data_IF_179644671796
#
_entry.id   IF_179644671796
#
_cell.length_a   1.000
_cell.length_b   1.000
_cell.length_c   1.000
_cell.angle_alpha   90.00
_cell.angle_beta   90.00
_cell.angle_gamma   90.00
#
_symmetry.space_group_name_H-M   'P 1'
#
loop_
_entity.id
_entity.type
_entity.pdbx_description
1 polymer ?
#
# COMPACT_ATOMS: atom_id res chain seq x y z
N UNK A 1 -9.17 -28.72 -5.87
CA UNK A 1 -8.21 -28.06 -5.17
C UNK A 1 -7.66 -27.29 -5.55
N UNK A 2 -7.61 -26.57 -4.43
CA UNK A 2 -7.36 -25.06 -4.83
C UNK A 2 -5.64 -24.87 -4.01
N UNK A 3 -4.95 -25.49 -4.73
CA UNK A 3 -3.13 -25.79 -4.28
C UNK A 3 -2.62 -24.27 -3.98
N UNK A 4 -1.55 -24.27 -2.49
CA UNK A 4 -1.10 -23.71 -2.17
C UNK A 4 -0.76 -22.29 -2.95
N UNK A 5 -0.61 -20.80 -2.61
CA UNK A 5 -0.27 -19.63 -3.68
C UNK A 5 1.16 -20.12 -3.46
N UNK A 6 1.63 -19.68 -4.47
CA UNK A 6 3.01 -19.44 -4.32
C UNK A 6 3.68 -17.98 -4.86
N UNK A 7 4.44 -17.56 -4.14
CA UNK A 7 5.21 -16.27 -4.15
C UNK A 7 6.39 -16.22 -4.40
N UNK A 8 6.96 -15.37 -4.69
CA UNK A 8 8.08 -15.21 -5.79
C UNK A 8 8.06 -15.61 -7.25
N UNK A 9 10.07 -16.18 -7.29
CA UNK A 9 9.98 -16.93 -8.87
C UNK A 9 9.18 -17.87 -9.45
N UNK A 10 9.25 -18.21 -10.02
CA UNK A 10 8.84 -19.93 -10.81
C UNK A 10 10.40 -20.00 -11.91
N UNK A 11 10.99 -20.66 -11.11
CA UNK A 11 12.00 -21.72 -11.97
C UNK A 11 12.23 -21.66 -13.45
N UNK A 12 10.99 -21.97 -14.03
CA UNK A 12 10.74 -22.50 -15.65
C UNK A 12 10.35 -21.28 -16.16
N UNK A 13 9.80 -20.17 -15.48
CA UNK A 13 9.46 -19.17 -15.91
C UNK A 13 10.15 -17.73 -15.63
N UNK A 14 11.84 -17.64 -16.33
CA UNK A 14 12.26 -16.60 -15.59
C UNK A 14 11.91 -15.74 -16.30
N UNK A 15 12.25 -13.99 -15.75
CA UNK A 15 11.62 -12.72 -16.57
C UNK A 15 12.30 -12.69 -17.50
N UNK A 16 11.24 -12.11 -18.49
CA UNK A 16 11.34 -11.93 -20.06
C UNK A 16 10.26 -13.14 -20.59
N UNK A 17 9.99 -14.31 -19.94
CA UNK A 17 8.84 -15.03 -20.42
C UNK A 17 8.08 -14.73 -21.42
N UNK A 18 7.68 -14.96 -22.64
CA UNK A 18 6.51 -14.87 -23.05
C UNK A 18 5.27 -15.67 -23.27
N UNK A 19 4.11 -15.31 -23.31
CA UNK A 19 2.98 -16.58 -23.17
C UNK A 19 2.16 -15.52 -24.53
N UNK A 20 1.40 -16.56 -25.51
CA UNK A 20 0.58 -16.26 -26.50
C UNK A 20 -1.08 -15.90 -25.95
N UNK A 21 -1.16 -16.10 -25.03
CA UNK A 21 -2.78 -15.86 -23.92
C UNK A 21 -2.94 -15.80 -22.46
N UNK A 22 -3.74 -15.69 -21.60
CA UNK A 22 -4.12 -16.04 -20.56
C UNK A 22 -4.21 -17.19 -20.07
N UNK A 23 -5.14 -17.95 -21.09
CA UNK A 23 -4.74 -19.19 -21.16
C UNK A 23 -3.27 -20.13 -20.77
N UNK A 24 -2.65 -19.19 -21.45
CA UNK A 24 -1.42 -20.00 -21.34
C UNK A 24 -0.58 -19.75 -20.05
N UNK A 25 -0.65 -18.92 -19.84
CA UNK A 25 -0.60 -18.18 -18.58
C UNK A 25 -1.08 -18.47 -17.36
N UNK A 26 -1.97 -19.21 -17.10
CA UNK A 26 -3.01 -19.99 -15.89
C UNK A 26 -2.54 -21.95 -16.05
N UNK A 27 -2.14 -22.11 -17.21
CA UNK A 27 -1.67 -23.54 -17.90
C UNK A 27 -0.22 -23.46 -16.85
N UNK A 28 0.60 -22.50 -17.25
CA UNK A 28 2.15 -21.95 -16.78
C UNK A 28 2.10 -21.50 -15.29
N UNK A 29 0.80 -21.64 -14.36
CA UNK A 29 1.19 -21.26 -13.42
C UNK A 29 1.15 -19.63 -12.73
N UNK A 30 2.26 -19.04 -14.10
CA UNK A 30 2.41 -17.75 -13.43
C UNK A 30 1.60 -17.09 -13.25
N UNK A 31 0.17 -17.00 -13.52
CA UNK A 31 -0.89 -16.08 -13.44
C UNK A 31 -2.38 -16.99 -13.48
N UNK A 32 -2.59 -17.81 -12.41
CA UNK A 32 -3.88 -18.67 -12.46
C UNK A 32 -5.29 -18.64 -12.85
N UNK A 33 -5.62 -17.31 -12.89
CA UNK A 33 -7.03 -16.77 -13.58
C UNK A 33 -6.93 -16.10 -14.70
N UNK A 34 -7.41 -16.66 -15.69
CA UNK A 34 -7.82 -16.40 -17.12
C UNK A 34 -8.71 -15.14 -17.04
N UNK A 35 -9.68 -14.37 -16.05
CA UNK A 35 -9.90 -12.88 -16.64
C UNK A 35 -9.43 -12.09 -15.40
N UNK A 36 -10.01 -12.20 -14.58
CA UNK A 36 -9.34 -11.24 -13.09
C UNK A 36 -7.62 -10.73 -13.58
N UNK A 37 -7.45 -8.89 -13.18
CA UNK A 37 -6.22 -8.82 -13.31
C UNK A 37 -5.34 -9.28 -12.34
N UNK A 38 -5.86 -9.51 -11.35
CA UNK A 38 -5.44 -9.85 -10.05
C UNK A 38 -5.26 -11.26 -9.09
N UNK A 39 -4.80 -12.04 -9.22
CA UNK A 39 -4.72 -13.74 -8.61
C UNK A 39 -4.17 -13.52 -7.01
N UNK A 40 -5.29 -13.29 -6.50
CA UNK A 40 -5.21 -13.00 -4.98
C UNK A 40 -6.61 -13.15 -4.01
N UNK A 41 -6.08 -13.04 -2.67
CA UNK A 41 -7.18 -12.90 -1.87
C UNK A 41 -7.30 -12.22 -1.16
N UNK A 42 -7.90 -11.75 0.02
CA UNK A 42 -7.36 -11.31 1.69
C UNK A 42 -7.25 -11.82 2.39
N UNK A 43 -7.04 -13.32 2.42
CA UNK A 43 -6.27 -14.30 3.90
C UNK A 43 -4.66 -14.86 3.10
N UNK A 44 -5.26 -14.93 1.53
CA UNK A 44 -3.28 -15.69 1.56
C UNK A 44 -2.38 -14.59 1.09
N UNK A 45 -2.91 -13.46 0.46
CA UNK A 45 -2.36 -11.97 -0.55
C UNK A 45 -2.41 -12.25 -1.96
N UNK A 46 -2.08 -11.67 -2.55
CA UNK A 46 -1.81 -11.13 -3.84
C UNK A 46 -0.64 -12.22 -4.55
N UNK A 47 -0.59 -13.42 -5.52
CA UNK A 47 0.37 -14.02 -5.86
C UNK A 47 1.31 -13.25 -7.11
N UNK A 48 0.05 -12.72 -8.18
CA UNK A 48 0.42 -11.77 -9.61
C UNK A 48 -0.82 -11.24 -9.87
N UNK A 49 -0.21 -10.03 -10.45
CA UNK A 49 -1.34 -9.15 -11.36
C UNK A 49 -0.88 -9.14 -12.75
N UNK A 50 -1.79 -8.43 -13.72
CA UNK A 50 -1.55 -8.59 -15.05
C UNK A 50 -2.20 -6.94 -15.82
N UNK A 51 -0.69 -6.19 -15.92
CA UNK A 51 -0.65 -4.85 -16.65
C UNK A 51 -1.07 -5.03 -17.95
N UNK A 52 -2.55 -4.57 -18.13
CA UNK A 52 -2.59 -4.85 -19.80
C UNK A 52 -3.75 -3.48 -20.57
N UNK A 53 -3.65 -2.53 -19.95
CA UNK A 53 -4.39 -1.51 -20.21
C UNK A 53 -6.00 -1.99 -19.81
N UNK A 54 -6.56 -2.62 -18.44
CA UNK A 54 -7.77 -2.92 -18.43
C UNK A 54 -8.40 -1.81 -17.97
N UNK A 55 -7.61 -0.82 -16.96
CA UNK A 55 -7.90 0.53 -16.70
C UNK A 55 -7.71 2.10 -17.14
N UNK A 56 -8.87 2.90 -17.20
CA UNK A 56 -7.99 4.11 -17.72
C UNK A 56 -7.14 4.84 -17.00
N UNK A 57 -7.15 4.13 -15.64
CA UNK A 57 -6.69 5.21 -14.45
C UNK A 57 -4.66 4.06 -14.36
N UNK A 58 -4.31 3.57 -15.03
CA UNK A 58 -3.34 2.35 -14.86
C UNK A 58 -2.27 3.55 -15.49
N UNK A 59 -1.14 3.69 -14.17
CA UNK A 59 -0.16 4.38 -14.53
C UNK A 59 1.22 3.78 -15.07
N UNK A 60 1.87 3.44 -15.34
CA UNK A 60 3.20 2.53 -15.62
C UNK A 60 4.86 2.90 -15.99
N UNK A 61 5.81 3.12 -15.10
CA UNK A 61 6.73 3.29 -15.05
C UNK A 61 8.47 2.56 -15.21
N UNK A 62 7.79 1.25 -15.63
CA UNK A 62 8.89 0.76 -16.37
C UNK A 62 9.24 -0.29 -14.56
N UNK A 63 9.95 0.32 -13.57
CA UNK A 63 10.37 -0.30 -12.47
C UNK A 63 9.02 0.26 -11.15
N UNK A 64 8.67 1.23 -11.57
CA UNK A 64 7.35 1.37 -10.58
C UNK A 64 6.06 1.62 -11.85
N UNK A 65 4.72 0.99 -10.86
CA UNK A 65 4.15 1.13 -11.17
C UNK A 65 2.75 1.56 -10.28
N UNK A 66 2.13 2.20 -10.97
CA UNK A 66 0.15 2.57 -10.17
C UNK A 66 -1.04 2.38 -11.11
N UNK A 67 -1.05 0.80 -9.83
CA UNK A 67 -1.90 -0.31 -10.91
C UNK A 67 -3.41 0.37 -10.05
N UNK A 68 -3.77 -0.17 -10.71
CA UNK A 68 -5.81 0.14 -10.35
C UNK A 68 -5.87 -1.38 -9.79
N UNK A 69 -7.35 -0.91 -8.61
CA UNK A 69 -8.04 -2.37 -8.33
C UNK A 69 -8.93 -2.74 -8.65
N UNK A 70 -9.79 -3.94 -8.49
CA UNK A 70 -10.76 -4.48 -9.14
C UNK A 70 -11.69 -3.91 -8.67
N UNK A 71 -13.03 -4.09 -9.15
CA UNK A 71 -14.17 -3.91 -8.77
C UNK A 71 -14.41 -2.37 -9.96
N UNK A 72 -16.17 -2.57 -9.89
CA UNK A 72 -16.89 -1.24 -11.18
C UNK A 72 -16.49 -1.09 -12.37
N UNK A 73 -16.16 -1.69 -12.98
CA UNK A 73 -15.43 -1.59 -14.44
C UNK A 73 -16.64 -2.12 -15.41
N UNK A 74 -17.08 -1.43 -16.08
CA UNK A 74 -17.60 -2.32 -17.15
C UNK A 74 -16.42 -2.81 -18.33
N UNK A 75 -16.13 -4.07 -18.58
CA UNK A 75 -15.45 -4.58 -19.34
C UNK A 75 -15.41 -4.26 -20.80
N UNK A 76 -16.56 -3.69 -21.29
CA UNK A 76 -17.03 -3.08 -22.91
C UNK A 76 -16.19 -1.78 -23.08
N UNK A 77 -16.59 -1.01 -22.38
CA UNK A 77 -15.83 0.52 -22.30
C UNK A 77 -14.54 0.84 -21.34
N UNK A 78 -14.35 -0.31 -20.43
CA UNK A 78 -13.09 0.06 -19.44
C UNK A 78 -13.41 0.89 -18.85
N UNK A 79 -14.29 1.82 -18.24
CA UNK A 79 -14.69 2.63 -17.77
C UNK A 79 -14.90 2.64 -16.25
N UNK A 80 -14.53 3.23 -15.38
CA UNK A 80 -15.92 2.69 -13.98
C UNK A 80 -17.29 3.51 -14.25
N UNK A 81 -18.01 2.41 -13.27
CA UNK A 81 -19.17 2.65 -13.93
C UNK A 81 -19.92 2.36 -12.06
N UNK A 82 -19.18 2.20 -11.34
CA UNK A 82 -19.54 2.15 -9.90
C UNK A 82 -18.01 2.53 -9.01
N UNK A 83 -18.27 2.47 -7.82
CA UNK A 83 -17.25 2.85 -6.49
C UNK A 83 -16.47 1.71 -6.37
N UNK A 84 -15.27 1.51 -5.95
CA UNK A 84 -14.77 -0.08 -5.71
C UNK A 84 -14.78 -0.19 -4.15
N UNK A 85 -14.86 -1.26 -3.79
CA UNK A 85 -14.79 -1.62 -2.44
C UNK A 85 -12.71 -2.47 -2.13
N UNK A 86 -12.37 -2.11 -1.06
CA UNK A 86 -10.90 -2.63 -0.84
C UNK A 86 -11.52 -3.84 0.40
N UNK A 87 -12.07 -4.65 0.34
CA UNK A 87 -12.71 -5.76 0.65
C UNK A 87 -12.81 -6.73 -0.13
N UNK A 88 -12.79 -5.99 -1.86
CA UNK A 88 -12.61 -7.27 -2.97
C UNK A 88 -11.47 -7.80 -3.05
N UNK A 89 -12.25 -9.44 -3.19
CA UNK A 89 -10.40 -10.51 -2.80
C UNK A 89 -9.57 -10.26 -3.47
N UNK A 90 -9.17 -9.46 -4.66
CA UNK A 90 -8.19 -9.19 -5.21
C UNK A 90 -7.09 -7.80 -4.38
N UNK A 91 -8.25 -6.47 -3.91
CA UNK A 91 -7.72 -5.71 -3.18
C UNK A 91 -7.17 -5.62 -2.40
N UNK A 92 -7.91 -6.36 -1.36
CA UNK A 92 -8.12 -7.14 0.24
C UNK A 92 -6.14 -7.81 -0.02
N UNK A 93 -6.20 -8.86 -1.66
CA UNK A 93 -5.32 -9.58 -1.08
C UNK A 93 -3.50 -8.76 -1.94
N UNK A 94 -3.96 -7.47 -2.43
CA UNK A 94 -2.90 -6.73 -2.50
C UNK A 94 -2.15 -6.01 -1.18
N UNK A 95 -3.42 -5.77 -0.26
CA UNK A 95 -2.99 -5.23 1.13
C UNK A 95 -2.47 -6.00 1.72
N UNK A 96 -2.84 -7.96 2.06
CA UNK A 96 -2.01 -8.60 2.60
C UNK A 96 -0.99 -8.93 2.20
N UNK A 97 -0.40 -8.28 0.65
CA UNK A 97 1.00 -8.90 0.26
C UNK A 97 2.04 -7.41 0.74
N UNK A 98 1.46 -6.27 1.02
CA UNK A 98 1.88 -4.99 1.89
C UNK A 98 2.24 -5.32 2.78
N UNK A 99 1.37 -5.74 3.26
CA UNK A 99 1.52 -5.71 5.02
C UNK A 99 2.26 -6.98 4.86
N UNK A 100 2.34 -8.05 4.16
CA UNK A 100 3.68 -9.00 5.04
C UNK A 100 5.14 -9.21 4.00
N UNK A 101 5.01 -8.42 3.40
CA UNK A 101 5.96 -8.02 2.05
C UNK A 101 6.52 -8.87 1.03
N UNK A 102 5.08 -10.08 0.90
CA UNK A 102 5.14 -10.29 -0.22
C UNK A 102 5.29 -10.09 -1.66
N UNK A 103 6.26 -10.88 -2.68
CA UNK A 103 6.65 -10.57 -4.01
C UNK A 103 5.63 -10.81 -4.82
N UNK A 104 5.11 -10.07 -5.24
CA UNK A 104 3.62 -10.12 -6.58
C UNK A 104 4.37 -10.25 -7.92
N UNK A 105 4.19 -11.26 -8.33
CA UNK A 105 4.58 -11.47 -10.36
C UNK A 105 3.65 -10.11 -10.88
N UNK A 106 4.50 -9.64 -11.65
CA UNK A 106 4.14 -8.68 -12.38
C UNK A 106 4.22 -9.09 -14.04
N UNK A 107 3.14 -9.42 -14.65
CA UNK A 107 2.67 -10.09 -16.31
C UNK A 107 2.47 -8.41 -16.81
N UNK A 108 2.95 -7.35 -17.93
CA UNK A 108 2.55 -7.19 -19.15
C UNK A 108 2.17 -7.85 -19.89
N UNK A 109 0.55 -6.87 -20.24
CA UNK A 109 -0.06 -7.56 -21.46
C UNK A 109 0.27 -6.40 -22.90
N UNK A 110 -0.10 -7.21 -24.17
CA UNK A 110 -0.11 -6.11 -25.47
C UNK A 110 -0.79 -4.80 -25.52
N UNK A 111 -1.75 -5.03 -24.52
CA UNK A 111 -2.57 -3.85 -24.51
C UNK A 111 -2.37 -2.21 -23.09
N UNK A 112 -1.08 -2.79 -22.66
CA UNK A 112 -0.77 -2.32 -21.68
C UNK A 112 0.01 -0.85 -22.52
N UNK A 113 0.63 -0.25 -21.36
CA UNK A 113 1.22 0.88 -21.81
C UNK A 113 2.62 0.39 -22.53
N UNK A 114 2.13 1.38 -24.48
CA UNK A 114 3.38 0.87 -25.43
C UNK A 114 4.67 0.94 -24.98
N UNK A 115 5.44 1.97 -24.30
CA UNK A 115 6.20 1.92 -23.69
C UNK A 115 6.77 0.88 -22.83
N UNK A 116 6.44 -0.21 -22.51
CA UNK A 116 6.68 -0.88 -21.64
C UNK A 116 5.91 -2.16 -21.94
N UNK A 117 5.02 -2.54 -22.32
CA UNK A 117 4.00 -3.51 -22.91
C UNK A 117 5.14 -4.59 -23.69
N UNK A 118 4.80 -5.83 -23.91
CA UNK A 118 4.83 -6.31 -25.32
C UNK A 118 4.40 -6.19 -26.40
N UNK A 119 4.86 -6.26 -27.98
CA UNK A 119 4.05 -5.75 -28.68
C UNK A 119 2.52 -6.56 -29.19
N UNK A 120 3.14 -8.28 -28.64
CA UNK A 120 2.38 -9.31 -28.98
C UNK A 120 2.06 -10.21 -27.38
N UNK A 121 0.60 -10.82 -27.36
CA UNK A 121 0.86 -11.14 -25.99
C UNK A 121 1.26 -10.88 -24.74
N UNK A 122 2.04 -11.71 -23.67
CA UNK A 122 1.54 -11.43 -22.73
C UNK A 122 3.75 -11.75 -22.27
N UNK A 123 4.14 -10.82 -21.19
CA UNK A 123 5.68 -10.99 -21.00
C UNK A 123 5.42 -11.06 -19.45
N UNK A 124 5.90 -12.39 -18.77
CA UNK A 124 6.67 -11.86 -17.23
C UNK A 124 7.56 -10.98 -16.70
N UNK A 125 7.40 -9.91 -15.95
CA UNK A 125 7.96 -8.52 -15.69
C UNK A 125 9.02 -8.92 -14.72
N UNK A 126 8.88 -10.04 -13.80
CA UNK A 126 9.52 -10.31 -12.66
C UNK A 126 8.86 -9.68 -11.44
N UNK A 127 9.53 -9.77 -10.22
CA UNK A 127 8.69 -9.96 -9.02
C UNK A 127 8.96 -8.18 -8.60
N UNK A 128 7.80 -7.60 -7.87
CA UNK A 128 7.53 -6.44 -7.42
C UNK A 128 6.79 -6.22 -6.25
N UNK A 129 7.28 -5.48 -5.68
CA UNK A 129 6.48 -5.61 -4.13
C UNK A 129 5.32 -4.49 -3.94
N UNK A 130 4.23 -4.45 -3.31
CA UNK A 130 3.51 -3.53 -3.08
C UNK A 130 3.82 -2.93 -1.94
N UNK A 131 4.34 -1.30 -2.27
CA UNK A 131 4.96 -0.77 -1.56
C UNK A 131 4.30 0.24 -0.57
N UNK A 132 2.94 0.61 -1.65
CA UNK A 132 1.57 1.63 -0.77
C UNK A 132 0.76 1.55 -1.37
N UNK A 133 -0.48 1.69 -0.82
CA UNK A 133 -2.19 1.62 -1.08
C UNK A 133 -2.84 2.50 -1.03
N UNK A 134 -3.72 3.40 -1.52
CA UNK A 134 -4.72 4.23 -1.35
C UNK A 134 -6.35 4.36 -2.20
N UNK A 135 -7.21 4.94 -2.11
CA UNK A 135 -8.46 5.60 -2.89
C UNK A 135 -8.17 6.78 -3.42
N UNK A 136 -8.59 6.67 -4.84
CA UNK A 136 -9.12 8.07 -5.34
C UNK A 136 -10.41 8.21 -6.05
N UNK A 137 -10.83 10.05 -6.39
CA UNK A 137 -11.69 9.50 -7.83
C UNK A 137 -11.07 9.19 -9.02
N UNK A 138 -11.39 8.20 -9.85
CA UNK A 138 -10.84 7.85 -10.67
C UNK A 138 -11.55 8.83 -11.38
N UNK A 139 -10.78 8.51 -13.25
CA UNK A 139 -11.44 9.49 -14.47
C UNK A 139 -12.63 9.55 -14.87
N UNK A 140 -13.69 8.39 -14.73
CA UNK A 140 -14.65 8.24 -14.52
C UNK A 140 -15.85 8.45 -13.44
N UNK A 141 -15.02 9.38 -12.46
CA UNK A 141 -15.54 9.76 -11.62
C UNK A 141 -15.99 9.08 -10.04
N UNK A 142 -15.57 7.86 -10.76
CA UNK A 142 -15.80 6.82 -9.36
C UNK A 142 -14.77 6.31 -7.99
N UNK A 143 -14.34 6.28 -6.98
CA UNK A 143 -13.79 5.59 -6.14
C UNK A 143 -13.18 4.56 -6.62
N UNK A 144 -11.66 4.76 -6.74
CA UNK A 144 -11.00 3.35 -7.46
C UNK A 144 -9.63 3.26 -6.21
N UNK A 145 -9.33 2.14 -5.91
CA UNK A 145 -8.09 1.46 -4.76
C UNK A 145 -7.11 1.51 -6.20
N UNK A 146 -6.34 2.10 -5.40
CA UNK A 146 -4.73 2.42 -6.12
C UNK A 146 -3.93 1.25 -5.30
N UNK A 147 -2.52 0.66 -6.10
CA UNK A 147 -1.56 0.24 -5.69
C UNK A 147 -0.15 0.77 -6.39
N UNK A 148 0.56 1.38 -5.59
CA UNK A 148 2.13 1.51 -5.85
C UNK A 148 2.53 0.30 -5.82
N UNK A 149 3.23 -0.28 -7.17
CA UNK A 149 4.29 -0.89 -6.95
C UNK A 149 5.84 -1.00 -7.41
N UNK A 150 6.50 -1.52 -6.72
CA UNK A 150 8.27 -0.77 -7.05
C UNK A 150 8.64 -2.72 -7.45
N UNK A 151 9.44 -2.87 -8.14
CA UNK A 151 10.36 -3.71 -8.66
C UNK A 151 11.39 -3.98 -7.69
N UNK A 152 11.99 -5.36 -7.51
CA UNK A 152 12.51 -5.83 -6.73
C UNK A 152 13.74 -6.27 -7.82
N UNK A 153 14.60 -5.61 -7.54
CA UNK A 153 16.16 -5.16 -8.03
C UNK A 153 17.14 -6.82 -7.72
N UNK A 154 17.62 -7.51 -7.91
CA UNK A 154 18.30 -8.54 -7.27
C UNK A 154 19.42 -7.53 -7.27
N UNK A 155 19.66 -7.59 -6.06
CA UNK A 155 21.44 -7.32 -5.27
C UNK A 155 20.82 -7.03 -3.36
N UNK A 156 19.83 -8.05 -3.05
CA UNK A 156 19.96 -8.51 -1.75
C UNK A 156 19.58 -10.01 -1.44
N UNK A 157 20.97 -10.43 -0.91
CA UNK A 157 20.76 -11.83 -1.22
C UNK A 157 19.90 -12.44 -0.03
N UNK A 158 19.15 -13.26 -0.49
CA UNK A 158 18.05 -14.08 0.62
C UNK A 158 18.28 -16.04 0.08
N UNK A 159 17.63 -16.84 1.17
CA UNK A 159 16.22 -16.84 1.49
C UNK A 159 16.27 -16.83 2.89
N UNK A 160 15.04 -16.46 3.36
CA UNK A 160 13.89 -17.56 4.18
C UNK A 160 13.50 -18.57 4.00
N UNK A 161 13.62 -19.51 4.85
CA UNK A 161 13.05 -20.88 4.86
C UNK A 161 12.10 -20.70 6.54
N UNK A 162 10.98 -20.66 6.67
CA UNK A 162 10.37 -21.72 7.63
C UNK A 162 9.97 -22.47 7.70
N UNK A 163 10.35 -23.84 9.09
CA UNK A 163 9.26 -24.51 8.70
C UNK A 163 7.80 -24.31 9.84
N UNK A 164 6.92 -24.72 9.54
CA UNK A 164 5.65 -24.39 10.46
C UNK A 164 5.08 -24.63 12.23
N UNK A 165 4.00 -24.34 13.07
CA UNK A 165 4.36 -24.54 14.24
C UNK A 165 4.60 -23.32 14.54
N UNK A 166 3.84 -22.07 15.75
CA UNK A 166 4.41 -21.34 16.42
C UNK A 166 5.81 -21.76 17.39
N UNK A 167 6.74 -20.59 17.30
CA UNK A 167 7.76 -21.51 18.48
C UNK A 167 7.97 -20.20 19.61
N UNK A 168 8.17 -21.39 20.58
CA UNK A 168 8.62 -20.71 21.91
C UNK A 168 9.44 -19.85 21.90
N UNK A 169 9.81 -18.46 22.30
CA UNK A 169 10.88 -17.39 22.23
C UNK A 169 12.07 -17.84 22.74
N UNK A 170 13.23 -17.83 22.34
CA UNK A 170 14.28 -18.46 23.02
C UNK A 170 15.07 -16.46 24.19
N UNK A 171 15.56 -17.64 25.11
CA UNK A 171 15.76 -16.43 26.55
C UNK A 171 17.40 -15.69 26.21
N UNK A 172 17.67 -15.85 24.81
CA UNK A 172 19.16 -15.06 24.79
C UNK A 172 18.90 -14.14 23.26
N UNK A 173 18.54 -13.01 22.82
CA UNK A 173 18.82 -12.63 21.65
C UNK A 173 20.21 -12.49 20.92
N UNK A 174 20.69 -12.96 19.92
CA UNK A 174 21.55 -12.68 19.61
C UNK A 174 21.41 -10.85 18.64
N UNK A 175 22.31 -10.23 19.47
CA UNK A 175 22.37 -8.71 19.16
C UNK A 175 23.44 -8.49 17.34
N UNK A 176 22.73 -8.09 16.77
CA UNK A 176 23.69 -7.60 15.49
C UNK A 176 23.61 -6.18 15.27
N UNK A 177 24.93 -5.75 14.74
CA UNK A 177 25.12 -4.78 14.60
C UNK A 177 24.79 -4.38 13.28
N UNK A 178 23.62 -3.52 12.80
CA UNK A 178 23.19 -3.53 11.62
C UNK A 178 23.08 -1.62 11.65
N UNK A 179 24.00 -0.77 10.10
CA UNK A 179 23.99 0.59 9.66
C UNK A 179 23.11 0.32 8.53
N UNK A 180 21.64 0.54 9.22
CA UNK A 180 21.00 1.18 7.94
C UNK A 180 20.72 2.59 7.72
N UNK A 181 20.85 3.00 6.21
CA UNK A 181 20.58 3.47 5.99
C UNK A 181 19.00 4.14 5.59
N UNK A 182 18.68 4.17 6.38
CA UNK A 182 17.00 4.69 7.22
C UNK A 182 17.27 6.33 5.97
N UNK A 183 16.52 6.22 5.40
CA UNK A 183 15.79 8.12 5.36
C UNK A 183 15.97 8.23 6.59
N UNK A 184 15.99 9.49 7.69
CA UNK A 184 16.10 9.45 8.57
C UNK A 184 14.70 10.64 8.23
N UNK A 185 13.60 9.96 8.97
CA UNK A 185 12.41 10.41 9.09
C UNK A 185 12.23 11.09 10.12
N UNK A 186 13.27 11.18 10.77
CA UNK A 186 13.12 12.26 12.25
C UNK A 186 13.80 13.52 11.54
N UNK A 187 12.87 14.59 10.87
CA UNK A 187 12.87 15.85 10.21
C UNK A 187 12.92 16.21 11.16
N UNK A 188 13.76 17.70 10.95
CA UNK A 188 13.42 18.61 12.28
C UNK A 188 11.82 18.50 12.90
N UNK A 189 11.43 19.66 11.55
CA UNK A 189 9.70 18.99 11.68
C UNK A 189 9.04 17.94 12.65
N UNK A 190 9.10 16.69 11.81
CA UNK A 190 8.68 15.86 13.68
C UNK A 190 8.94 15.80 14.54
N UNK A 191 10.43 16.39 14.87
CA UNK A 191 10.60 16.85 16.33
C UNK A 191 10.04 17.87 16.84
N UNK A 192 9.86 19.27 16.32
CA UNK A 192 9.34 19.83 16.47
C UNK A 192 7.77 20.08 17.26
N UNK A 193 7.01 19.33 16.38
CA UNK A 193 5.91 18.97 16.53
C UNK A 193 5.36 17.89 17.93
N UNK A 194 5.89 16.68 17.43
CA UNK A 194 6.17 16.70 18.76
C UNK A 194 5.96 16.85 20.16
N UNK A 195 7.37 17.87 19.90
CA UNK A 195 7.57 18.47 21.05
C UNK A 195 6.73 19.69 21.44
N UNK A 196 5.70 20.16 20.55
CA UNK A 196 4.52 20.93 20.93
C UNK A 196 3.47 20.21 21.80
N UNK A 197 2.98 18.79 21.22
CA UNK A 197 2.47 17.84 21.87
C UNK A 197 2.71 17.45 22.40
N UNK A 198 3.95 17.72 23.32
CA UNK A 198 4.38 17.12 24.62
C UNK A 198 4.62 15.54 24.56
N UNK A 199 5.06 14.96 23.28
CA UNK A 199 4.53 13.42 22.83
C UNK A 199 3.47 12.45 23.45
N UNK A 200 2.59 13.58 23.47
CA UNK A 200 0.91 12.94 23.54
C UNK A 200 0.19 12.93 22.54
N UNK A 201 -0.05 11.48 22.52
CA UNK A 201 -0.82 11.45 20.88
C UNK A 201 -1.97 12.24 20.88
N UNK A 202 -2.15 13.04 19.35
CA UNK A 202 -3.35 13.77 18.89
C UNK A 202 -5.12 12.93 19.46
N UNK A 203 -4.15 11.90 18.73
CA UNK A 203 -5.89 11.07 18.76
C UNK A 203 -6.07 10.40 19.86
N UNK A 204 -5.65 9.12 20.34
CA UNK A 204 -6.37 8.87 21.74
C UNK A 204 -5.96 9.40 22.84
N UNK A 205 -4.59 10.46 23.02
CA UNK A 205 -4.11 11.50 24.16
C UNK A 205 -3.36 10.84 25.08
N UNK A 206 -3.06 9.04 24.49
CA UNK A 206 -2.13 8.41 25.20
C UNK A 206 -0.72 9.22 25.24
N UNK A 207 0.47 9.39 25.83
CA UNK A 207 1.48 9.58 26.14
C UNK A 207 2.15 8.76 26.42
N UNK A 208 3.50 7.94 25.52
CA UNK A 208 4.26 6.36 25.83
C UNK A 208 4.88 7.37 26.88
N UNK A 209 5.64 6.30 27.98
CA UNK A 209 6.49 6.74 28.42
C UNK A 209 7.68 5.62 28.16
N UNK A 210 8.72 5.90 28.24
CA UNK A 210 9.79 5.30 28.02
C UNK A 210 10.79 5.70 29.29
N UNK A 211 11.67 4.82 29.88
CA UNK A 211 12.71 4.56 30.88
C UNK A 211 13.69 6.00 30.44
N UNK A 212 14.15 6.12 29.03
CA UNK A 212 14.66 7.02 28.70
C UNK A 212 14.20 8.30 27.65
N UNK A 213 12.79 8.40 28.02
CA UNK A 213 12.01 10.18 27.97
C UNK A 213 10.61 9.53 27.35
N UNK A 214 10.16 10.33 26.53
CA UNK A 214 8.76 10.27 25.77
C UNK A 214 8.70 9.88 24.01
N UNK A 215 8.07 8.79 23.86
CA UNK A 215 7.54 8.72 23.15
C UNK A 215 6.67 8.92 22.19
N UNK A 216 6.03 9.53 20.78
CA UNK A 216 5.54 9.59 20.13
C UNK A 216 6.15 9.47 18.43
N UNK A 217 5.20 9.29 17.35
CA UNK A 217 5.63 9.39 16.19
C UNK A 217 4.91 10.12 15.54
N UNK A 218 5.86 11.04 14.30
CA UNK A 218 5.41 12.41 13.58
C UNK A 218 5.13 11.53 12.20
N UNK A 219 3.92 11.62 12.01
CA UNK A 219 2.78 11.19 10.99
C UNK A 219 2.26 12.35 10.15
N UNK A 220 2.94 11.58 8.61
CA UNK A 220 2.43 12.92 7.63
C UNK A 220 1.29 12.45 7.27
N UNK A 221 0.11 13.73 6.99
CA UNK A 221 -1.32 13.78 7.07
C UNK A 221 -0.99 13.08 5.28
N UNK A 222 -0.61 14.05 4.45
CA UNK A 222 -0.40 13.97 3.11
C UNK A 222 0.91 13.14 2.98
N UNK A 223 1.34 12.02 2.47
CA UNK A 223 2.15 11.54 2.38
C UNK A 223 3.37 11.73 1.17
N UNK A 224 4.71 11.99 1.69
CA UNK A 224 5.92 12.19 1.02
C UNK A 224 5.80 11.27 -0.23
N UNK A 225 6.80 12.36 -0.50
CA UNK A 225 7.23 11.59 -2.47
C UNK A 225 5.82 11.08 -3.33
N UNK A 226 5.96 10.58 -4.34
CA UNK A 226 5.01 10.01 -5.37
C UNK A 226 4.67 8.73 -4.15
N UNK A 227 3.30 8.42 -4.99
CA UNK A 227 2.44 9.77 -5.99
C UNK A 227 1.30 11.14 -5.55
N UNK A 228 1.77 10.85 -4.11
CA UNK A 228 0.85 12.42 -2.86
C UNK A 228 1.70 13.46 -3.19
N UNK A 229 2.96 13.25 -3.30
CA UNK A 229 3.99 14.83 -3.08
C UNK A 229 3.44 16.06 -2.08
N UNK A 230 3.07 15.22 -1.08
CA UNK A 230 3.07 15.99 0.47
C UNK A 230 4.23 16.87 0.66
N UNK A 231 4.35 17.73 1.25
CA UNK A 231 5.20 18.74 1.92
C UNK A 231 5.83 18.14 3.19
N UNK A 232 7.17 18.26 3.67
CA UNK A 232 7.20 18.04 5.39
C UNK A 232 7.69 19.58 6.10
N UNK A 233 6.22 19.78 6.03
CA UNK A 233 5.83 21.20 6.98
C UNK A 233 5.16 20.66 8.17
N UNK A 234 4.83 21.59 9.42
CA UNK A 234 4.74 21.34 10.40
C UNK A 234 2.93 20.87 10.40
N UNK A 235 2.09 21.79 9.34
CA UNK A 235 0.58 21.57 9.07
C UNK A 235 0.28 20.21 8.28
N UNK A 236 1.35 19.64 7.75
CA UNK A 236 1.18 18.46 7.43
C UNK A 236 1.68 17.65 8.25
N UNK A 237 1.86 17.20 9.28
CA UNK A 237 2.46 16.61 10.59
C UNK A 237 1.72 16.36 12.14
N UNK A 238 0.93 15.08 12.39
CA UNK A 238 0.85 14.64 13.22
C UNK A 238 1.39 14.00 14.73
N UNK A 239 1.25 14.48 15.43
CA UNK A 239 1.86 13.81 16.52
C UNK A 239 1.14 12.35 17.17
N UNK A 240 1.53 11.05 16.77
CA UNK A 240 0.62 9.96 16.93
C UNK A 240 1.62 8.80 18.21
N UNK A 241 0.51 8.16 18.59
CA UNK A 241 1.01 6.61 19.50
C UNK A 241 1.62 5.93 18.02
N UNK A 242 1.99 4.73 18.64
CA UNK A 242 2.43 3.76 17.46
C UNK A 242 0.93 2.79 16.52
N UNK A 243 0.32 2.57 17.46
CA UNK A 243 -1.02 2.51 17.52
C UNK A 243 -1.73 3.06 16.45
N UNK A 244 -2.33 4.10 16.64
CA UNK A 244 -2.75 5.42 15.85
C UNK A 244 -2.34 6.15 14.84
N UNK A 245 -1.26 5.73 15.04
CA UNK A 245 -0.21 5.95 13.25
C UNK A 245 -0.19 4.81 12.31
N UNK A 246 0.06 3.71 13.08
CA UNK A 246 -0.82 2.78 11.99
C UNK A 246 -1.87 2.60 11.50
N UNK A 247 -2.71 2.75 12.47
CA UNK A 247 -4.28 3.01 11.89
C UNK A 247 -4.21 3.98 10.64
N UNK A 248 -3.89 5.26 11.23
CA UNK A 248 -4.03 6.11 10.12
C UNK A 248 -3.07 6.09 8.66
N UNK A 249 -2.58 5.45 8.55
CA UNK A 249 -1.46 5.26 7.48
C UNK A 249 -2.25 4.14 6.72
N UNK A 250 -2.84 3.25 7.75
CA UNK A 250 -3.75 2.01 6.94
C UNK A 250 -5.39 2.44 6.63
N UNK A 251 -5.25 3.31 6.80
CA UNK A 251 -7.00 4.16 6.44
C UNK A 251 -7.80 3.27 7.45
N UNK A 252 -7.86 3.04 8.47
CA UNK A 252 -8.46 2.29 10.06
C UNK A 252 -9.18 3.84 10.52
N UNK A 253 -8.44 4.74 10.54
CA UNK A 253 -9.25 6.04 10.79
C UNK A 253 -8.59 7.10 9.96
N UNK A 254 -9.22 7.87 9.85
CA UNK A 254 -9.35 9.28 9.12
C UNK A 254 -9.74 10.48 10.15
N UNK A 255 -9.70 11.99 9.53
CA UNK A 255 -9.84 13.03 10.66
C UNK A 255 -10.89 14.19 9.37
N UNK A 256 -11.84 14.13 10.00
CA UNK A 256 -13.00 15.30 9.17
C UNK A 256 -12.56 16.61 9.12
N UNK A 257 -13.49 17.73 8.28
CA UNK A 257 -13.00 19.05 8.55
C UNK A 257 -13.30 19.70 9.37
N UNK A 258 -14.24 19.23 10.35
CA UNK A 258 -14.27 19.39 12.12
C UNK A 258 -13.27 19.11 13.03
N UNK A 259 -12.34 18.58 12.34
CA UNK A 259 -10.96 17.77 13.34
C UNK A 259 -11.77 16.38 14.42
N UNK A 260 -13.06 15.97 13.97
CA UNK A 260 -13.07 15.12 14.53
C UNK A 260 -12.64 13.33 13.75
N UNK A 261 -11.64 12.51 14.62
CA UNK A 261 -11.32 11.64 14.12
C UNK A 261 -12.58 10.68 14.28
N UNK A 262 -12.65 9.90 12.86
CA UNK A 262 -13.78 8.74 12.74
C UNK A 262 -12.88 7.60 12.32
N UNK A 263 -13.58 6.17 12.45
CA UNK A 263 -13.28 5.13 12.04
C UNK A 263 -13.73 4.96 10.50
N UNK A 264 -12.29 3.68 10.12
CA UNK A 264 -12.92 3.52 8.69
C UNK A 264 -14.50 3.44 8.52
N UNK A 265 -15.44 3.10 8.87
CA UNK A 265 -16.51 3.76 8.48
C UNK A 265 -17.70 4.90 8.74
N UNK A 266 -17.12 5.51 9.33
CA UNK A 266 -17.35 7.25 9.55
C UNK A 266 -17.96 6.86 11.06
N UNK A 267 -17.66 6.21 11.76
CA UNK A 267 -17.99 6.26 12.83
C UNK A 267 -17.36 7.61 13.51
N UNK A 268 -17.76 8.18 14.59
CA UNK A 268 -16.89 9.23 15.58
C UNK A 268 -15.99 8.62 16.42
N UNK A 269 -15.20 8.67 17.08
CA UNK A 269 -14.03 7.87 17.63
C UNK A 269 -13.82 9.38 18.81
N UNK A 270 -13.69 10.90 18.09
CA UNK A 270 -13.15 11.41 19.65
C UNK A 270 -13.09 12.74 18.60
N UNK A 271 -12.71 13.77 19.21
CA UNK A 271 -11.79 15.18 18.74
C UNK A 271 -10.69 15.39 18.61
N UNK A 272 -9.62 15.38 18.17
CA UNK A 272 -8.49 15.57 17.67
C UNK A 272 -7.98 16.98 18.82
N UNK A 273 -7.24 16.47 19.53
CA UNK A 273 -6.34 17.25 20.15
C UNK A 273 -5.44 17.95 19.25
N UNK A 274 -5.76 19.39 19.44
CA UNK A 274 -4.98 20.76 19.17
C UNK A 274 -4.19 21.55 19.80
N UNK A 275 -3.18 21.82 19.15
CA UNK A 275 -2.37 23.11 20.35
C UNK A 275 -2.09 24.23 19.54
N UNK A 276 -2.44 25.60 20.03
CA UNK A 276 -2.45 27.15 19.21
C UNK A 276 -1.22 27.15 18.66
N UNK A 277 0.21 26.37 18.43
CA UNK A 277 1.53 26.71 17.87
C UNK A 277 1.91 25.24 17.47
N UNK A 278 0.57 24.49 16.79
CA UNK A 278 0.37 23.34 15.42
C UNK A 278 -0.82 23.83 14.97
N UNK A 279 -0.92 24.31 13.89
CA UNK A 279 -2.12 24.14 12.77
C UNK A 279 -2.10 23.69 12.12
N UNK A 280 -2.67 22.37 12.33
CA UNK A 280 -3.31 21.61 10.75
C UNK A 280 -3.61 22.37 9.88
N UNK A 281 -3.28 21.72 8.81
CA UNK A 281 -4.15 22.06 7.25
C UNK A 281 -4.96 21.45 7.01
N UNK A 282 -6.60 21.68 7.11
CA UNK A 282 -7.49 21.16 6.49
C UNK A 282 -7.04 20.76 4.76
N UNK A 283 -6.57 21.34 4.01
CA UNK A 283 -6.31 20.94 2.86
C UNK A 283 -5.45 19.58 3.06
N UNK A 284 -4.75 19.00 3.93
CA UNK A 284 -3.93 17.88 4.02
C UNK A 284 -4.87 16.81 4.45
N UNK A 285 -5.93 17.41 5.27
CA UNK A 285 -7.11 16.75 5.99
C UNK A 285 -7.80 16.33 4.96
N UNK A 286 -8.39 17.01 4.08
CA UNK A 286 -8.99 16.80 3.42
C UNK A 286 -8.53 15.57 2.38
N UNK A 287 -7.26 15.99 1.69
CA UNK A 287 -6.61 14.93 0.88
C UNK A 287 -6.56 13.77 1.68
N UNK A 288 -6.04 13.54 2.99
CA UNK A 288 -6.20 11.86 3.57
C UNK A 288 -7.47 11.36 3.44
N UNK A 289 -8.50 12.04 3.68
CA UNK A 289 -9.70 12.01 4.03
C UNK A 289 -10.89 11.36 2.16
N UNK A 290 -9.99 12.03 1.37
CA UNK A 290 -10.59 11.96 -0.33
C UNK A 290 -10.19 10.45 0.00
N UNK A 291 -8.89 9.65 0.06
CA UNK A 291 -8.08 8.82 -0.09
C UNK A 291 -8.12 7.59 1.19
N UNK A 292 -8.70 7.96 1.98
CA UNK A 292 -8.72 6.59 2.75
C UNK A 292 -10.14 6.97 3.51
N UNK A 293 -10.90 7.86 4.05
CA UNK A 293 -12.32 8.15 4.18
C UNK A 293 -13.34 7.51 3.47
N UNK A 294 -14.30 7.35 4.31
CA UNK A 294 -15.65 6.76 4.23
C UNK A 294 -16.72 7.56 3.46
N UNK A 295 -17.39 7.16 2.24
CA UNK A 295 -18.33 8.44 1.69
C UNK A 295 -17.44 9.35 1.07
N UNK A 296 -16.61 9.67 0.86
CA UNK A 296 -15.64 10.70 -0.03
C UNK A 296 -15.78 10.72 -1.43
#
# INVERSE_FOLDING_TARGET
MAGQRLFGELAEHPVGTTYASRKELAAAGVHRVTIQGICGNGKDGSESIVVSGGYEDDEDYGDEIVYTGAGGNDPSSKKQVADQELTQSGNAGLVVSEENGYPVRVIRGWKGDPAFSPVVGYRYDGLFRVAQHWSEVGKSGYRIWRFKLVRLVQQEVQPLIPPANLPAGTVTPRQAIGTTQRIIRTTAVATAVKKLHKYTCQVCGVQLRLPVGLYAEGAHIRALGRPHNGPDTPDNMLCLCANDHALFDLGGIYIDEHLRVRDHAGGVLGQLRTNVGHVVSLEHIRYHREHFGFGS
#
